data_IF_746924171854
#
_entry.id   IF_746924171854
#
_cell.length_a   1.000
_cell.length_b   1.000
_cell.length_c   1.000
_cell.angle_alpha   90.00
_cell.angle_beta   90.00
_cell.angle_gamma   90.00
#
_symmetry.space_group_name_H-M   'P 1'
#
loop_
_entity.id
_entity.type
_entity.pdbx_description
1 polymer ?
#
# COMPACT_ATOMS: atom_id res chain seq x y z
N UNK A 1 5.74 -0.12 23.87
CA UNK A 1 4.92 -0.68 22.94
C UNK A 1 5.46 -0.21 21.93
N UNK A 2 5.91 -0.97 20.47
CA UNK A 2 6.04 -0.15 19.41
C UNK A 2 4.87 -0.59 18.35
N UNK A 3 4.52 0.52 18.15
CA UNK A 3 3.49 -0.01 17.02
C UNK A 3 3.88 0.22 15.71
N UNK A 4 3.70 -0.70 14.98
CA UNK A 4 4.01 -0.61 13.34
C UNK A 4 3.21 -1.02 12.61
N UNK A 5 2.92 -0.11 11.71
CA UNK A 5 2.04 -0.15 10.79
C UNK A 5 2.49 -0.58 9.46
N UNK A 6 2.05 -1.76 8.88
CA UNK A 6 2.71 -2.61 7.60
C UNK A 6 2.22 -1.68 6.08
N UNK A 7 3.11 -1.20 5.45
CA UNK A 7 2.49 -0.79 4.42
C UNK A 7 3.13 -1.82 3.45
N UNK A 8 2.52 -2.69 2.23
CA UNK A 8 3.27 -2.98 0.85
C UNK A 8 3.11 -4.19 0.88
N UNK A 9 1.63 -5.12 2.18
CA UNK A 9 1.35 -6.38 1.32
C UNK A 9 0.05 -6.58 0.37
N UNK A 10 0.17 -6.40 -0.64
CA UNK A 10 -1.06 -6.23 -1.49
C UNK A 10 -1.46 -8.35 -1.55
N UNK A 11 -2.30 -8.60 -0.92
CA UNK A 11 -3.24 -9.63 -0.84
C UNK A 11 -4.09 -10.05 -1.90
N UNK A 12 -3.85 -10.79 -2.72
CA UNK A 12 -4.58 -11.35 -3.90
C UNK A 12 -5.33 -12.39 -3.10
N UNK A 13 -7.39 -12.07 -3.25
CA UNK A 13 -7.84 -13.31 -2.67
C UNK A 13 -8.82 -13.30 -3.35
N UNK A 14 -8.96 -14.90 -4.10
CA UNK A 14 -9.75 -15.49 -5.35
C UNK A 14 -11.40 -15.96 -4.32
N UNK A 15 -12.03 -15.13 -5.16
CA UNK A 15 -13.36 -15.37 -4.18
C UNK A 15 -13.90 -16.71 -5.24
N UNK A 16 -14.29 -17.96 -4.35
CA UNK A 16 -14.96 -18.94 -5.27
C UNK A 16 -16.44 -18.66 -4.59
N UNK A 17 -17.23 -19.25 -5.32
CA UNK A 17 -18.55 -19.22 -5.07
C UNK A 17 -19.10 -19.98 -3.97
N UNK A 18 -18.20 -20.33 -3.28
CA UNK A 18 -19.25 -21.81 -2.10
C UNK A 18 -18.02 -20.97 -0.88
N UNK A 19 -16.72 -20.77 -1.21
CA UNK A 19 -15.60 -20.05 -0.31
C UNK A 19 -14.33 -19.17 -1.00
N UNK A 20 -14.22 -18.50 0.20
CA UNK A 20 -12.99 -17.59 -0.02
C UNK A 20 -11.99 -18.17 0.20
N UNK A 21 -11.30 -18.63 -0.83
CA UNK A 21 -10.16 -19.20 -0.87
C UNK A 21 -8.91 -18.60 -0.91
N UNK A 22 -7.85 -17.95 0.46
CA UNK A 22 -6.91 -17.49 -0.04
C UNK A 22 -5.96 -18.15 -0.89
N UNK A 23 -6.06 -17.77 -1.73
CA UNK A 23 -4.78 -18.11 -2.70
C UNK A 23 -3.59 -16.67 -2.65
N UNK A 24 -3.17 -16.69 -1.46
CA UNK A 24 -2.40 -15.65 -1.21
C UNK A 24 -1.27 -15.52 -2.31
N UNK A 25 -1.13 -15.04 -3.32
CA UNK A 25 -0.02 -14.05 -4.07
C UNK A 25 -0.09 -12.47 -3.67
N UNK A 26 1.14 -12.54 -3.25
CA UNK A 26 1.42 -11.07 -2.56
C UNK A 26 1.78 -10.13 -4.27
N UNK A 27 1.01 -9.27 -4.07
CA UNK A 27 1.42 -8.62 -5.19
C UNK A 27 2.35 -7.93 -5.30
N UNK A 28 3.29 -7.90 -6.36
CA UNK A 28 4.44 -6.35 -6.42
C UNK A 28 3.88 -5.76 -6.70
N UNK A 29 4.30 -4.16 -6.82
CA UNK A 29 3.91 -3.22 -7.24
C UNK A 29 3.94 -2.88 -8.86
N UNK A 30 4.99 -3.96 -9.42
CA UNK A 30 5.16 -3.97 -11.01
C UNK A 30 3.65 -4.72 -11.79
N UNK A 31 3.49 -5.39 -10.91
CA UNK A 31 2.42 -6.26 -11.26
C UNK A 31 1.03 -5.22 -10.98
N UNK A 32 0.53 -4.61 -10.08
CA UNK A 32 -0.48 -3.71 -9.59
C UNK A 32 -0.53 -2.70 -10.41
N UNK A 33 0.41 -2.08 -10.73
CA UNK A 33 0.78 -0.86 -12.31
C UNK A 33 -0.23 -1.32 -13.22
N UNK A 34 -0.08 -2.92 -13.06
CA UNK A 34 -0.89 -3.35 -14.79
C UNK A 34 -2.42 -3.83 -14.18
N UNK A 35 -2.21 -3.84 -13.06
CA UNK A 35 -3.62 -4.19 -12.67
C UNK A 35 -4.83 -2.94 -12.68
N UNK A 36 -4.60 -1.62 -12.56
CA UNK A 36 -5.49 -0.78 -12.06
C UNK A 36 -5.30 0.05 -13.67
N UNK A 37 -4.62 -0.76 -14.71
CA UNK A 37 -4.91 -0.18 -16.21
C UNK A 37 -5.95 -1.17 -16.92
N UNK A 38 -6.01 -2.06 -15.92
CA UNK A 38 -7.02 -3.12 -16.51
C UNK A 38 -8.62 -2.66 -16.11
N UNK A 39 -9.46 -2.14 -17.16
CA UNK A 39 -10.90 -1.52 -17.26
C UNK A 39 -11.58 -2.77 -15.96
N UNK A 40 -11.42 -3.94 -16.25
CA UNK A 40 -12.11 -5.28 -15.89
C UNK A 40 -12.40 -5.44 -14.37
N UNK A 41 -11.05 -4.66 -13.43
CA UNK A 41 -11.05 -4.14 -12.09
C UNK A 41 -12.06 -2.85 -11.89
N UNK A 42 -12.62 -2.73 -11.13
CA UNK A 42 -13.53 -1.63 -10.18
C UNK A 42 -12.40 -1.52 -8.88
N UNK A 43 -12.29 -0.24 -9.35
CA UNK A 43 -11.58 -0.13 -7.99
C UNK A 43 -12.24 0.69 -6.60
N UNK A 44 -12.09 0.45 -5.64
CA UNK A 44 -13.17 0.66 -4.38
C UNK A 44 -11.94 1.26 -3.51
N UNK A 45 -12.21 3.22 -2.93
CA UNK A 45 -11.52 3.98 -1.93
C UNK A 45 -12.21 3.57 -0.24
N UNK A 46 -11.48 3.13 0.42
CA UNK A 46 -11.46 3.38 2.25
C UNK A 46 -10.23 3.33 3.05
N UNK A 47 -10.04 4.97 2.59
CA UNK A 47 -9.02 5.16 3.26
C UNK A 47 -8.87 4.55 5.16
N UNK A 48 -10.07 4.69 5.41
CA UNK A 48 -10.07 4.34 7.09
C UNK A 48 -9.84 2.64 7.36
N UNK A 49 -9.82 2.07 6.51
CA UNK A 49 -10.13 0.29 6.40
C UNK A 49 -8.53 -0.06 4.95
N UNK A 50 -8.66 -0.20 4.02
CA UNK A 50 -8.26 -0.38 2.79
C UNK A 50 -9.10 -0.63 1.61
N UNK A 51 -8.31 0.29 0.85
CA UNK A 51 -8.81 0.16 -0.75
C UNK A 51 -9.11 -0.84 -1.38
N UNK A 52 -8.96 -1.18 -2.03
CA UNK A 52 -9.52 -2.85 -3.04
C UNK A 52 -9.47 -2.47 -4.26
N UNK A 53 -9.20 -3.12 -5.06
CA UNK A 53 -9.47 -3.44 -6.95
C UNK A 53 -10.57 -5.06 -6.97
N UNK A 54 -11.74 -4.75 -7.25
CA UNK A 54 -12.41 -6.06 -7.11
C UNK A 54 -12.76 -6.44 -8.80
N UNK A 55 -12.60 -7.23 -9.43
CA UNK A 55 -13.57 -7.87 -10.65
C UNK A 55 -14.27 -9.48 -10.33
N UNK A 56 -15.09 -9.96 -11.06
CA UNK A 56 -15.69 -11.39 -10.74
C UNK A 56 -14.21 -11.97 -10.28
N UNK A 57 -14.85 -12.68 -9.29
CA UNK A 57 -13.56 -14.35 -8.37
C UNK A 57 -12.34 -13.48 -8.07
N UNK A 58 -12.18 -12.08 -7.76
CA UNK A 58 -10.77 -11.54 -7.31
C UNK A 58 -11.42 -10.22 -6.77
N UNK A 59 -10.12 -10.55 -5.80
CA UNK A 59 -10.22 -8.99 -4.95
C UNK A 59 -8.60 -8.76 -4.34
N UNK A 60 -8.45 -7.39 -4.73
CA UNK A 60 -6.93 -7.17 -4.30
C UNK A 60 -7.27 -5.97 -3.72
N UNK A 61 -6.20 -6.55 -1.80
CA UNK A 61 -6.18 -4.90 -1.63
C UNK A 61 -4.64 -4.28 -2.13
N UNK A 62 -5.32 -2.62 -1.50
CA UNK A 62 -4.29 -1.88 -1.87
C UNK A 62 -3.56 -0.59 -0.71
N UNK A 63 -3.13 -0.13 -1.30
CA UNK A 63 -2.50 1.22 -0.68
C UNK A 63 -2.06 2.23 -1.74
N UNK A 64 -2.83 3.60 -2.00
CA UNK A 64 -2.70 5.27 -2.82
C UNK A 64 -1.54 5.62 -1.92
N UNK A 65 -1.24 6.93 -2.05
CA UNK A 65 -1.03 7.96 -1.53
C UNK A 65 -1.95 8.58 -0.52
N UNK A 66 -3.07 8.61 -0.64
CA UNK A 66 -4.07 8.93 0.28
C UNK A 66 -4.01 8.11 1.52
N UNK A 67 -4.10 6.37 1.52
CA UNK A 67 -4.51 5.44 2.57
C UNK A 67 -2.78 5.36 3.15
N UNK A 68 -2.15 5.57 2.46
CA UNK A 68 -1.12 5.50 3.19
C UNK A 68 -0.33 7.25 3.79
N UNK A 69 -0.98 8.13 3.11
CA UNK A 69 -0.36 9.61 4.15
C UNK A 69 -1.07 9.28 5.76
N UNK A 70 -2.78 8.67 5.07
CA UNK A 70 -3.81 8.05 6.52
C UNK A 70 -3.14 7.33 7.45
N UNK A 71 -2.44 6.26 7.20
CA UNK A 71 -1.54 5.44 7.88
C UNK A 71 -0.15 6.14 8.47
N UNK A 72 0.33 6.97 7.78
CA UNK A 72 1.64 7.66 8.46
C UNK A 72 1.02 8.44 9.31
N UNK A 73 0.04 9.41 9.43
CA UNK A 73 -0.65 10.52 10.01
C UNK A 73 -0.98 9.07 11.56
N UNK A 74 -1.50 8.20 11.33
CA UNK A 74 -1.90 7.47 12.82
C UNK A 74 -0.52 7.09 13.33
N UNK A 75 0.17 6.85 12.58
CA UNK A 75 1.28 6.28 13.65
C UNK A 75 2.19 8.09 14.39
N UNK A 76 1.89 8.34 13.48
CA UNK A 76 2.72 9.95 14.04
C UNK A 76 1.96 10.53 15.61
N UNK A 77 0.70 10.06 15.55
CA UNK A 77 -0.35 10.63 17.16
C UNK A 77 0.42 9.53 17.97
N UNK A 78 1.12 8.41 17.53
CA UNK A 78 1.85 7.55 18.68
C UNK A 78 3.20 7.85 18.90
N UNK A 79 4.10 8.58 17.72
CA UNK A 79 5.44 8.88 18.00
C UNK A 79 6.08 7.56 17.33
N UNK A 80 5.09 6.58 16.57
CA UNK A 80 5.47 5.59 16.46
C UNK A 80 6.39 5.58 14.84
N UNK A 81 7.34 4.28 14.24
CA UNK A 81 7.81 4.33 13.38
C UNK A 81 6.79 3.24 12.58
N UNK A 82 7.04 3.63 11.27
CA UNK A 82 6.63 2.95 9.44
C UNK A 82 7.36 1.92 9.36
N UNK A 83 6.64 0.43 9.17
CA UNK A 83 7.57 -0.83 8.39
C UNK A 83 7.10 -0.65 7.28
N UNK A 84 7.93 -0.57 6.17
CA UNK A 84 7.62 -1.20 4.35
C UNK A 84 8.12 -2.94 4.61
N UNK A 85 6.81 -3.68 4.08
CA UNK A 85 6.85 -5.30 3.74
C UNK A 85 6.57 -5.69 2.17
N UNK A 86 6.97 -5.73 1.40
CA UNK A 86 9.08 -5.90 1.25
C UNK A 86 8.88 -4.42 0.50
N UNK A 87 10.82 -4.40 0.73
CA UNK A 87 11.27 -3.13 -0.53
C UNK A 87 11.28 -4.07 -1.25
N UNK A 88 11.51 -5.62 -1.70
CA UNK A 88 10.90 -6.13 -3.48
C UNK A 88 9.75 -6.00 -4.04
N UNK A 89 8.92 -6.24 -3.36
CA UNK A 89 7.56 -5.76 -3.97
C UNK A 89 7.27 -4.65 -4.18
N UNK A 90 7.95 -3.46 -3.88
CA UNK A 90 7.80 -2.17 -4.80
C UNK A 90 8.58 -1.90 -6.29
N UNK A 91 8.61 -1.02 -6.85
CA UNK A 91 8.52 -0.91 -8.16
C UNK A 91 10.56 0.14 -7.67
N UNK A 92 11.40 -1.40 -7.99
CA UNK A 92 12.60 -0.97 -7.68
C UNK A 92 13.14 -0.71 -9.20
N UNK A 93 12.29 -0.86 -9.93
CA UNK A 93 13.54 -0.60 -12.03
C UNK A 93 12.32 0.70 -12.15
N UNK A 94 11.49 0.94 -11.47
CA UNK A 94 11.00 2.22 -12.33
C UNK A 94 9.72 1.55 -13.64
N UNK A 95 9.58 0.66 -13.50
CA UNK A 95 8.72 0.17 -14.64
C UNK A 95 7.18 0.57 -14.87
N UNK A 96 6.87 1.01 -13.55
CA UNK A 96 5.05 1.62 -13.40
C UNK A 96 4.99 3.32 -14.16
N UNK A 97 6.43 3.95 -13.90
CA UNK A 97 6.64 5.49 -14.55
C UNK A 97 6.71 5.85 -13.17
N UNK A 98 6.30 5.71 -12.18
CA UNK A 98 6.61 6.69 -11.09
C UNK A 98 7.80 6.96 -10.38
N UNK A 99 8.62 6.31 -11.22
CA UNK A 99 10.20 6.66 -10.52
C UNK A 99 10.76 5.47 -9.87
N UNK A 100 11.39 5.13 -9.42
CA UNK A 100 12.05 3.79 -8.77
C UNK A 100 11.91 4.14 -7.08
N UNK A 101 11.30 2.77 -6.85
CA UNK A 101 10.65 2.43 -5.46
C UNK A 101 10.03 3.82 -4.76
N UNK A 102 8.53 3.96 -5.56
CA UNK A 102 7.37 4.98 -5.18
C UNK A 102 7.22 5.40 -3.78
N UNK A 103 6.71 3.83 -3.34
CA UNK A 103 6.70 3.69 -2.06
C UNK A 103 6.95 4.31 -1.29
N UNK A 104 8.31 3.57 -1.28
CA UNK A 104 9.36 3.83 -0.59
C UNK A 104 9.87 5.51 -0.38
N UNK A 105 9.71 5.78 -1.39
CA UNK A 105 10.24 7.44 -1.95
C UNK A 105 9.24 8.12 -0.87
N UNK A 106 7.99 7.81 -1.51
CA UNK A 106 6.72 8.55 -0.92
C UNK A 106 6.66 8.70 1.01
N UNK A 107 7.10 7.62 1.34
CA UNK A 107 6.65 7.08 2.84
C UNK A 107 8.14 8.00 3.33
N UNK A 108 9.15 7.96 3.27
CA UNK A 108 10.48 8.62 3.45
C UNK A 108 10.39 10.07 3.24
N UNK A 109 9.54 10.83 2.22
CA UNK A 109 9.01 12.04 1.77
C UNK A 109 7.96 12.82 2.94
N UNK A 110 6.95 12.00 3.05
CA UNK A 110 5.72 12.30 4.75
C UNK A 110 6.53 12.18 5.69
N UNK A 111 7.24 11.67 5.68
CA UNK A 111 7.83 11.43 7.28
C UNK A 111 9.03 12.83 7.40
N UNK A 112 9.96 12.88 6.45
CA UNK A 112 11.09 13.89 6.37
C UNK A 112 10.18 15.20 6.94
N UNK A 113 9.06 15.42 6.39
CA UNK A 113 8.55 16.54 6.18
C UNK A 113 7.98 17.02 7.51
N UNK A 114 7.51 15.88 8.64
CA UNK A 114 6.99 15.78 9.58
C UNK A 114 8.68 15.94 10.80
N UNK A 115 9.68 15.27 10.27
CA UNK A 115 10.64 15.44 11.43
C UNK A 115 11.23 17.00 11.09
N UNK A 116 11.17 17.91 10.10
CA UNK A 116 11.28 18.67 9.99
C UNK A 116 10.74 19.75 10.47
N UNK A 117 9.47 19.62 10.72
CA UNK A 117 7.85 20.43 11.95
C UNK A 117 8.38 20.30 12.85
N UNK A 118 9.16 19.33 13.49
CA UNK A 118 9.23 19.35 15.42
C UNK A 118 10.32 20.23 15.11
N UNK A 119 10.44 21.25 15.80
CA UNK A 119 11.45 21.66 16.68
C UNK A 119 12.36 20.97 17.31
N UNK A 120 13.66 20.87 17.04
CA UNK A 120 15.00 20.28 17.69
C UNK A 120 15.31 21.05 18.91
N UNK A 121 14.86 20.64 20.09
CA UNK A 121 15.18 21.17 21.24
C UNK A 121 17.08 21.20 20.99
#
# INVERSE_FOLDING_TARGET
MKLTVRIGAWDEFVMHPKEITKIAKNLGMPQWCRVIKDPAYKLVKNAKTQNYAVRPHNLITYDDQESLTAKINFVKEFGAGVGLHTVKTDDVNGECGCGRMPYLTYVVNVLKMWCESIPCF
#
